data_IF_640922974472
#
_entry.id   IF_640922974472
#
_cell.length_a   1.000
_cell.length_b   1.000
_cell.length_c   1.000
_cell.angle_alpha   90.00
_cell.angle_beta   90.00
_cell.angle_gamma   90.00
#
_symmetry.space_group_name_H-M   'P 1'
#
loop_
_entity.id
_entity.type
_entity.pdbx_description
1 polymer ?
#
# COMPACT_ATOMS: atom_id res chain seq x y z
N UNK A 1 0.66 -3.32 5.28
CA UNK A 1 -0.03 -2.78 4.34
C UNK A 1 -1.39 -3.31 4.43
N UNK A 2 -2.27 -2.39 4.10
CA UNK A 2 -4.11 -2.23 3.80
C UNK A 2 -4.32 -3.10 2.85
N UNK A 3 -5.58 -2.85 2.41
CA UNK A 3 -6.01 -2.95 1.05
C UNK A 3 -5.02 -2.50 0.15
N UNK A 4 -5.08 -0.64 0.27
CA UNK A 4 -4.37 -0.05 -1.12
C UNK A 4 -3.29 -0.74 -1.33
N UNK A 5 -2.58 -0.80 -0.12
CA UNK A 5 -0.69 -1.48 -0.47
C UNK A 5 -0.73 -3.11 -1.01
N UNK A 6 -1.94 -3.84 -0.84
CA UNK A 6 -2.20 -5.07 -1.65
C UNK A 6 -2.38 -4.95 -2.90
N UNK A 7 -3.09 -3.87 -2.96
CA UNK A 7 -3.94 -3.61 -4.21
C UNK A 7 -2.62 -3.25 -5.16
N UNK A 8 -1.84 -2.18 -4.86
CA UNK A 8 -0.98 -1.84 -5.33
C UNK A 8 0.46 -2.47 -5.63
N UNK A 9 0.62 -3.45 -4.83
CA UNK A 9 1.38 -4.93 -4.98
C UNK A 9 0.76 -5.54 -6.41
N UNK A 10 -0.33 -5.83 -5.87
CA UNK A 10 -1.16 -6.23 -7.49
C UNK A 10 -0.90 -5.58 -8.81
N UNK A 11 -0.84 -4.56 -8.61
CA UNK A 11 -0.99 -3.99 -9.61
C UNK A 11 0.57 -3.96 -10.15
N UNK A 12 1.62 -3.54 -9.23
CA UNK A 12 3.24 -4.08 -9.71
C UNK A 12 3.34 -5.23 -9.89
N UNK A 13 2.90 -6.21 -10.00
CA UNK A 13 3.51 -7.43 -10.02
C UNK A 13 2.85 -7.78 -11.56
N UNK A 14 1.63 -6.95 -11.76
CA UNK A 14 0.88 -6.96 -13.35
C UNK A 14 2.03 -6.40 -14.43
N UNK A 15 2.65 -5.35 -13.63
CA UNK A 15 3.71 -4.49 -14.35
C UNK A 15 5.02 -5.37 -14.67
N UNK A 16 4.99 -6.74 -14.24
CA UNK A 16 6.37 -7.22 -14.03
C UNK A 16 7.22 -6.64 -13.34
N UNK A 17 7.05 -5.90 -12.48
CA UNK A 17 8.14 -5.14 -11.27
C UNK A 17 8.60 -6.21 -10.38
N UNK A 18 9.52 -5.77 -9.75
CA UNK A 18 9.97 -6.73 -8.14
C UNK A 18 9.50 -5.85 -7.40
N UNK A 19 8.64 -6.98 -6.76
CA UNK A 19 7.12 -6.18 -5.69
C UNK A 19 7.69 -6.30 -3.92
N UNK A 20 7.68 -5.42 -3.26
CA UNK A 20 8.17 -5.50 -1.74
C UNK A 20 7.21 -4.60 -1.01
N UNK A 21 6.61 -5.28 0.16
CA UNK A 21 5.62 -4.87 0.59
C UNK A 21 6.34 -5.17 2.19
N UNK A 22 6.01 -3.40 2.55
CA UNK A 22 5.99 -3.24 4.44
C UNK A 22 4.93 -3.19 4.88
N UNK A 23 4.93 -3.86 6.15
CA UNK A 23 3.68 -4.23 7.16
C UNK A 23 4.63 -4.33 8.29
N UNK A 24 3.99 -3.93 9.76
CA UNK A 24 4.85 -4.39 11.28
C UNK A 24 4.25 -5.55 11.56
N UNK A 25 2.67 -5.78 11.02
CA UNK A 25 2.22 -7.44 11.34
C UNK A 25 3.25 -8.66 10.62
N UNK A 26 3.74 -9.60 11.66
CA UNK A 26 4.67 -10.95 11.32
C UNK A 26 3.45 -11.73 10.72
N UNK A 27 2.77 -11.92 11.15
CA UNK A 27 2.11 -13.09 10.95
C UNK A 27 0.44 -13.04 10.07
N UNK A 28 -0.41 -14.04 9.98
CA UNK A 28 -1.40 -13.66 9.17
C UNK A 28 -1.49 -13.78 7.79
N UNK A 29 -2.67 -13.52 7.20
CA UNK A 29 -2.91 -13.82 5.93
C UNK A 29 -1.78 -13.15 4.67
N UNK A 30 -1.39 -11.56 5.06
CA UNK A 30 -0.91 -10.74 4.72
C UNK A 30 0.33 -11.32 4.15
N UNK A 31 1.19 -11.75 4.65
CA UNK A 31 2.69 -12.17 4.22
C UNK A 31 2.40 -13.25 3.20
N UNK A 32 1.60 -14.14 3.37
CA UNK A 32 1.14 -15.16 2.43
C UNK A 32 0.83 -14.20 0.57
N UNK A 33 -0.09 -13.78 0.92
CA UNK A 33 -0.72 -12.93 -0.64
C UNK A 33 0.41 -12.11 -1.20
N UNK A 34 1.17 -11.60 -0.39
CA UNK A 34 2.17 -10.61 -1.05
C UNK A 34 3.66 -11.67 -2.06
N UNK A 35 3.18 -12.85 -1.12
CA UNK A 35 4.57 -14.09 -1.48
C UNK A 35 3.63 -14.42 -2.83
N UNK A 36 2.12 -14.60 -3.32
CA UNK A 36 1.55 -15.64 -4.12
C UNK A 36 1.44 -15.07 -5.47
N UNK A 37 1.76 -13.22 -5.38
CA UNK A 37 2.19 -12.01 -6.22
C UNK A 37 3.38 -12.54 -6.33
N UNK A 38 4.54 -13.40 -6.07
CA UNK A 38 5.90 -13.17 -6.26
C UNK A 38 6.69 -12.03 -5.62
N UNK A 39 6.08 -11.61 -4.41
CA UNK A 39 6.72 -10.52 -4.18
C UNK A 39 7.26 -10.79 -2.51
N UNK A 40 8.11 -10.10 -2.20
CA UNK A 40 8.40 -10.24 -0.54
C UNK A 40 8.22 -9.54 -0.11
N UNK A 41 8.06 -9.86 1.15
CA UNK A 41 7.36 -9.24 2.57
C UNK A 41 8.00 -8.90 3.72
N UNK A 42 8.18 -7.63 3.96
CA UNK A 42 8.93 -6.91 4.99
C UNK A 42 8.10 -6.67 6.48
N UNK A 43 8.97 -7.22 7.44
CA UNK A 43 8.12 -7.03 8.76
C UNK A 43 8.49 -5.75 9.59
N UNK A 44 9.56 -4.84 9.10
CA UNK A 44 10.02 -3.82 9.43
C UNK A 44 10.96 -3.13 8.55
N UNK A 45 11.32 -1.74 9.00
CA UNK A 45 12.31 -1.02 7.78
C UNK A 45 13.69 -1.85 7.77
N UNK A 46 14.28 -2.72 8.87
CA UNK A 46 15.60 -3.08 8.93
C UNK A 46 15.70 -4.49 8.26
N UNK A 47 14.25 -4.53 7.59
CA UNK A 47 14.54 -6.18 6.85
C UNK A 47 14.61 -5.69 5.07
N UNK A 48 13.95 -4.72 4.72
CA UNK A 48 14.58 -4.10 3.57
C UNK A 48 15.92 -3.76 3.56
N UNK A 49 16.98 -3.53 4.52
CA UNK A 49 18.50 -3.30 4.11
C UNK A 49 18.49 -2.34 3.55
N UNK A 50 19.68 -1.91 2.66
CA UNK A 50 20.34 -0.59 2.25
C UNK A 50 18.91 -0.72 0.77
N UNK A 51 17.88 -1.22 0.87
CA UNK A 51 17.21 -1.41 -0.52
C UNK A 51 17.01 0.13 -1.21
N UNK A 52 17.08 0.16 -2.45
CA UNK A 52 16.09 1.65 -2.63
C UNK A 52 15.30 0.87 -4.10
N UNK A 53 14.46 1.87 -4.26
CA UNK A 53 13.08 1.72 -4.81
C UNK A 53 12.66 2.59 -5.99
N UNK A 54 12.47 2.21 -7.54
CA UNK A 54 12.28 2.95 -8.27
C UNK A 54 10.76 4.11 -8.57
N UNK A 55 9.68 2.67 -7.96
CA UNK A 55 8.58 3.42 -7.15
C UNK A 55 8.32 2.96 -5.76
N UNK A 56 7.60 4.29 -5.48
CA UNK A 56 7.01 3.80 -3.55
C UNK A 56 5.70 4.52 -3.55
N UNK A 57 5.15 3.21 -3.18
CA UNK A 57 3.57 3.47 -3.27
C UNK A 57 2.99 3.53 -1.30
N UNK A 58 3.68 5.17 -0.66
CA UNK A 58 3.09 5.39 0.17
C UNK A 58 1.58 5.17 0.87
N UNK A 59 1.62 4.52 2.09
CA UNK A 59 0.14 4.10 2.09
C UNK A 59 -0.47 3.93 3.61
N UNK A 60 0.38 4.38 4.31
CA UNK A 60 0.64 4.28 5.75
C UNK A 60 -0.07 5.60 6.86
N UNK A 61 0.39 6.97 5.84
CA UNK A 61 0.11 8.07 6.46
C UNK A 61 1.45 8.04 7.46
N UNK A 62 2.27 7.35 8.00
CA UNK A 62 3.25 7.80 8.93
C UNK A 62 3.97 8.51 8.84
N UNK A 63 4.47 9.37 9.33
CA UNK A 63 5.55 10.47 8.97
C UNK A 63 6.53 10.14 8.66
N UNK A 64 7.33 9.22 9.81
CA UNK A 64 8.56 8.45 9.97
C UNK A 64 8.45 7.44 8.45
N UNK A 65 7.21 6.57 7.97
CA UNK A 65 7.63 5.66 6.71
C UNK A 65 7.40 6.68 5.18
N UNK A 66 6.99 8.62 5.73
CA UNK A 66 6.73 9.08 4.29
C UNK A 66 8.16 9.43 4.05
N UNK A 67 9.05 10.20 5.64
CA UNK A 67 10.42 10.39 5.43
C UNK A 67 11.81 8.80 5.01
N UNK A 68 11.13 7.89 5.24
CA UNK A 68 11.85 6.80 4.80
C UNK A 68 11.35 6.19 3.16
N UNK A 69 10.51 6.71 2.75
CA UNK A 69 9.69 6.22 1.25
C UNK A 69 10.36 6.87 1.09
N UNK A 70 10.49 8.26 0.70
CA UNK A 70 11.73 9.18 0.28
C UNK A 70 13.10 8.85 0.46
N UNK A 71 13.46 8.75 1.48
CA UNK A 71 14.95 8.36 1.35
C UNK A 71 15.56 7.40 0.51
N UNK A 72 14.57 6.07 0.44
CA UNK A 72 14.57 4.49 -0.28
C UNK A 72 14.57 4.99 -1.44
N UNK A 73 13.85 5.93 -2.23
CA UNK A 73 13.68 6.45 -3.22
C UNK A 73 14.96 6.55 -4.19
N UNK A 74 15.46 5.93 -5.60
CA UNK A 74 16.20 5.45 -5.91
C UNK A 74 16.12 7.37 -7.32
N UNK A 75 17.87 6.94 -7.40
CA UNK A 75 17.64 8.06 -8.49
C UNK A 75 16.70 8.12 -9.72
N UNK A 76 15.90 9.09 -10.06
CA UNK A 76 14.95 9.10 -10.98
C UNK A 76 13.51 8.68 -11.18
N UNK A 77 13.64 7.62 -9.27
CA UNK A 77 12.32 7.15 -8.68
C UNK A 77 11.02 8.02 -8.41
N UNK A 78 10.32 7.78 -7.86
CA UNK A 78 8.68 8.42 -7.78
C UNK A 78 8.05 7.67 -6.74
N UNK A 79 7.57 8.73 -5.42
CA UNK A 79 7.33 8.38 -4.27
C UNK A 79 5.61 8.94 -4.50
N UNK A 80 4.42 8.26 -4.39
CA UNK A 80 3.09 8.53 -4.63
C UNK A 80 2.53 8.65 -3.47
N UNK A 81 2.05 9.37 -2.43
CA UNK A 81 1.57 9.39 -1.17
C UNK A 81 0.38 9.23 -1.25
N UNK A 82 -0.36 8.40 -1.12
CA UNK A 82 -2.00 7.82 -0.71
C UNK A 82 -2.49 7.94 0.64
N UNK A 83 -1.80 7.81 1.46
CA UNK A 83 -1.96 7.55 3.39
C UNK A 83 -2.62 9.23 3.01
N UNK A 84 -3.24 8.93 4.31
CA UNK A 84 -3.94 10.85 4.93
C UNK A 84 -3.56 10.38 6.40
N UNK A 85 -3.08 11.84 6.85
CA UNK A 85 -2.03 11.47 7.96
C UNK A 85 -3.12 12.80 8.74
N UNK A 86 -3.40 12.45 10.15
CA UNK A 86 -4.42 12.65 11.24
C UNK A 86 -3.76 14.58 11.35
N UNK A 87 -4.46 15.29 11.35
CA UNK A 87 -3.70 16.54 11.64
C UNK A 87 -3.10 16.37 13.20
N UNK A 88 -2.55 17.63 13.49
CA UNK A 88 -2.13 17.94 14.50
C UNK A 88 -0.79 17.56 15.01
N UNK A 89 -0.15 16.46 14.11
CA UNK A 89 1.12 16.19 14.75
C UNK A 89 2.03 16.69 14.02
N UNK A 90 3.13 17.38 14.72
CA UNK A 90 4.40 18.11 13.91
C UNK A 90 5.97 17.33 14.30
N UNK A 91 6.19 16.91 13.51
CA UNK A 91 7.46 16.36 13.07
C UNK A 91 8.81 17.34 12.49
N UNK A 92 9.99 16.92 12.92
CA UNK A 92 10.79 18.24 12.56
C UNK A 92 11.38 17.58 11.06
N UNK A 93 11.41 18.40 9.96
CA UNK A 93 11.35 17.74 8.94
C UNK A 93 12.79 18.97 8.03
N UNK A 94 13.96 17.91 7.37
CA UNK A 94 14.74 18.68 6.58
C UNK A 94 14.46 19.07 5.43
N UNK A 95 13.72 20.07 5.08
CA UNK A 95 13.38 20.79 3.41
C UNK A 95 14.42 20.80 2.70
N UNK A 96 15.55 21.23 3.12
CA UNK A 96 16.69 21.81 2.78
C UNK A 96 17.45 20.21 2.22
N UNK A 97 17.77 18.82 2.94
CA UNK A 97 17.99 18.08 3.02
C UNK A 97 16.85 17.25 1.51
N UNK A 98 15.82 17.19 1.64
CA UNK A 98 14.53 17.25 0.65
C UNK A 98 14.96 17.69 -0.55
N UNK A 99 14.69 19.07 -0.53
CA UNK A 99 15.03 19.20 -1.85
C UNK A 99 16.12 19.23 -2.50
N UNK A 100 17.29 19.26 -1.75
CA UNK A 100 18.85 18.82 -2.34
C UNK A 100 18.78 17.24 -3.24
N UNK A 101 18.09 16.28 -2.49
CA UNK A 101 17.83 14.78 -2.51
C UNK A 101 17.19 14.83 -4.33
N UNK A 102 15.76 15.87 -4.11
CA UNK A 102 14.89 15.55 -5.55
C UNK A 102 15.63 16.14 -6.46
N UNK A 103 16.40 17.47 -6.44
CA UNK A 103 17.06 18.15 -7.10
C UNK A 103 18.53 17.33 -8.02
N UNK A 104 19.01 16.99 -7.28
CA UNK A 104 20.46 16.02 -7.61
C UNK A 104 20.05 14.53 -8.48
N UNK A 105 18.53 13.76 -7.71
CA UNK A 105 18.49 12.92 -7.85
C UNK A 105 17.43 12.28 -8.95
N UNK A 106 16.77 13.64 -9.77
CA UNK A 106 15.30 13.71 -10.40
C UNK A 106 14.29 13.03 -9.93
N UNK A 107 14.03 12.97 -8.55
CA UNK A 107 13.16 12.57 -8.10
C UNK A 107 11.58 13.20 -7.85
N UNK A 108 10.69 12.26 -7.99
CA UNK A 108 9.51 12.97 -7.71
C UNK A 108 8.78 12.70 -6.64
N UNK A 109 8.09 13.47 -6.07
CA UNK A 109 7.55 13.28 -4.76
C UNK A 109 5.96 13.63 -5.52
N UNK A 110 4.27 13.30 -4.74
CA UNK A 110 3.41 13.26 -5.28
C UNK A 110 2.49 13.07 -4.14
N UNK A 111 1.29 13.79 -3.95
CA UNK A 111 0.16 12.91 -3.14
C UNK A 111 -1.33 13.02 -4.44
N UNK A 112 -1.70 11.96 -3.73
CA UNK A 112 -3.12 11.58 -4.90
C UNK A 112 -4.03 11.42 -3.96
N UNK A 113 -5.55 12.02 -4.27
CA UNK A 113 -6.44 11.51 -3.36
C UNK A 113 -7.68 11.74 -4.53
N UNK A 114 -8.79 10.67 -4.32
CA UNK A 114 -10.07 10.23 -5.03
C UNK A 114 -9.21 9.34 -6.46
N UNK A 115 -10.49 9.68 -7.34
CA UNK A 115 -9.96 9.09 -8.99
C UNK A 115 -11.50 9.16 -10.02
N UNK A 116 -11.32 9.79 -11.26
CA UNK A 116 -11.99 9.69 -12.08
C UNK A 116 -12.66 8.52 -12.68
N UNK A 117 -14.05 8.31 -13.35
CA UNK A 117 -14.23 7.52 -14.15
C UNK A 117 -13.01 6.29 -15.01
N UNK A 118 -12.19 6.85 -15.74
CA UNK A 118 -11.34 6.16 -16.28
C UNK A 118 -10.46 5.26 -15.48
N UNK A 119 -10.24 5.47 -14.28
CA UNK A 119 -9.45 4.93 -13.10
C UNK A 119 -10.23 3.61 -12.88
N UNK A 120 -11.67 3.86 -12.30
CA UNK A 120 -12.37 2.87 -12.48
C UNK A 120 -12.39 1.43 -13.38
N UNK A 121 -12.65 1.93 -14.84
CA UNK A 121 -12.16 1.09 -15.94
C UNK A 121 -10.73 0.72 -15.29
N UNK A 122 -9.80 1.11 -15.27
CA UNK A 122 -8.73 0.20 -15.09
C UNK A 122 -8.67 -0.53 -14.51
N UNK A 123 -9.31 -0.11 -13.10
CA UNK A 123 -9.14 -0.95 -11.91
C UNK A 123 -10.53 -2.40 -11.90
N UNK A 124 -11.17 -2.00 -12.81
CA UNK A 124 -12.00 -3.31 -13.80
C UNK A 124 -11.33 -4.29 -14.58
N UNK A 125 -10.55 -3.68 -15.20
CA UNK A 125 -9.32 -4.26 -16.07
C UNK A 125 -8.34 -5.00 -15.25
N UNK A 126 -7.42 -4.47 -14.02
CA UNK A 126 -6.54 -5.20 -13.37
C UNK A 126 -7.30 -5.95 -12.81
N UNK A 127 -8.51 -6.20 -11.98
CA UNK A 127 -8.97 -7.16 -11.45
C UNK A 127 -9.17 -8.17 -12.17
N UNK A 128 -10.06 -7.96 -13.08
CA UNK A 128 -9.98 -9.19 -14.39
C UNK A 128 -8.86 -9.97 -14.35
N UNK A 129 -7.83 -9.52 -14.73
CA UNK A 129 -6.52 -9.93 -14.73
C UNK A 129 -5.92 -10.79 -13.42
N UNK A 130 -6.64 -10.57 -12.34
CA UNK A 130 -5.70 -10.98 -11.09
C UNK A 130 -7.03 -12.72 -10.84
N UNK A 131 -5.64 -13.06 -10.03
CA UNK A 131 -6.09 -14.52 -9.46
C UNK A 131 -7.34 -14.54 -8.60
N UNK A 132 -8.44 -15.24 -8.82
CA UNK A 132 -9.71 -15.26 -8.12
C UNK A 132 -9.44 -15.36 -6.83
N UNK A 133 -8.75 -16.76 -6.52
CA UNK A 133 -8.66 -17.22 -5.03
C UNK A 133 -7.63 -16.77 -4.18
N UNK A 134 -6.79 -15.10 -5.07
CA UNK A 134 -6.14 -14.02 -4.59
C UNK A 134 -6.80 -13.21 -4.12
N UNK A 135 -7.75 -12.83 -4.94
CA UNK A 135 -9.06 -11.74 -4.55
C UNK A 135 -10.16 -12.09 -3.14
N UNK A 136 -10.10 -13.33 -3.22
CA UNK A 136 -10.92 -13.72 -1.97
C UNK A 136 -10.52 -13.56 -0.89
N UNK A 137 -9.26 -13.78 -0.82
CA UNK A 137 -8.15 -13.82 0.49
C UNK A 137 -7.91 -12.53 0.76
N UNK A 138 -8.09 -11.16 -0.13
CA UNK A 138 -8.05 -10.11 0.17
C UNK A 138 -9.32 -9.81 0.96
N UNK A 139 -10.42 -9.98 0.36
CA UNK A 139 -11.80 -9.98 1.02
C UNK A 139 -11.77 -10.98 2.55
N UNK A 140 -11.36 -10.61 3.67
CA UNK A 140 -10.60 -10.91 4.92
C UNK A 140 -12.41 -11.71 5.54
N UNK A 141 -13.21 -10.99 5.53
CA UNK A 141 -14.82 -10.96 6.06
C UNK A 141 -16.04 -10.56 5.43
N UNK A 142 -16.77 -11.46 5.44
CA UNK A 142 -18.42 -10.80 5.15
C UNK A 142 -19.03 -10.62 6.20
N UNK A 143 -19.94 -9.83 6.47
CA UNK A 143 -20.54 -9.66 7.10
C UNK A 143 -22.20 -9.76 6.97
N UNK A 144 -23.34 -10.24 7.04
CA UNK A 144 -24.24 -9.84 6.42
C UNK A 144 -24.86 -8.53 7.15
N UNK A 145 -26.05 -7.91 5.98
CA UNK A 145 -26.54 -6.50 6.49
C UNK A 145 -27.40 -6.37 8.11
N UNK A 146 -27.77 -7.62 8.39
CA UNK A 146 -28.76 -8.09 9.93
C UNK A 146 -27.80 -7.36 10.87
N UNK A 147 -26.17 -7.43 10.60
CA UNK A 147 -25.01 -7.84 11.47
C UNK A 147 -24.17 -6.54 11.40
N UNK A 148 -24.34 -5.75 10.69
CA UNK A 148 -23.36 -4.76 9.73
C UNK A 148 -22.73 -3.99 10.91
N UNK A 149 -22.67 -3.74 12.41
CA UNK A 149 -21.93 -3.23 13.37
C UNK A 149 -20.44 -3.99 13.03
N UNK A 150 -20.86 -5.22 13.44
CA UNK A 150 -19.47 -5.99 13.57
C UNK A 150 -18.51 -6.07 12.36
N UNK A 151 -19.12 -5.60 11.62
CA UNK A 151 -17.74 -5.05 9.83
C UNK A 151 -16.86 -3.92 10.26
N UNK A 152 -17.30 -3.17 11.71
CA UNK A 152 -16.76 -2.20 12.12
C UNK A 152 -15.59 -2.43 13.32
N UNK A 153 -16.02 -3.20 13.89
CA UNK A 153 -15.15 -4.08 15.33
C UNK A 153 -14.33 -4.77 14.70
N UNK A 154 -12.66 -4.59 14.84
CA UNK A 154 -11.78 -4.63 14.15
C UNK A 154 -11.30 -6.71 14.60
N UNK A 155 -11.42 -7.07 13.96
CA UNK A 155 -10.58 -8.53 14.24
C UNK A 155 -9.51 -8.75 13.76
N UNK A 156 -8.22 -10.14 14.54
CA UNK A 156 -7.45 -10.07 13.54
C UNK A 156 -7.54 -10.77 12.41
N UNK A 157 -6.20 -10.35 11.70
CA UNK A 157 -5.89 -10.63 10.01
C UNK A 157 -7.37 -9.98 9.31
N UNK A 158 -8.22 -9.12 9.56
CA UNK A 158 -8.68 -7.98 8.60
C UNK A 158 -7.92 -7.71 8.16
N UNK A 159 -8.32 -7.62 6.53
CA UNK A 159 -7.29 -6.92 5.76
C UNK A 159 -8.45 -5.99 4.99
N UNK A 160 -9.51 -6.10 4.05
CA UNK A 160 -10.94 -6.02 3.60
C UNK A 160 -12.35 -6.72 3.85
N UNK A 161 -12.73 -6.25 5.42
CA UNK A 161 -14.13 -6.43 5.16
C UNK A 161 -15.06 -6.03 4.66
N UNK A 162 -16.11 -6.57 4.27
CA UNK A 162 -17.05 -6.05 3.39
C UNK A 162 -18.76 -6.01 4.28
N UNK A 163 -19.87 -5.85 4.03
CA UNK A 163 -21.15 -5.72 4.06
C UNK A 163 -22.03 -6.99 3.14
N UNK A 164 -22.47 -7.62 2.90
CA UNK A 164 -22.84 -8.33 2.33
C UNK A 164 -24.64 -7.94 2.61
N UNK A 165 -25.03 -7.45 1.27
CA UNK A 165 -26.49 -7.02 1.26
C UNK A 165 -27.87 -8.23 0.30
N UNK A 166 -26.68 -9.35 0.23
CA UNK A 166 -27.55 -10.19 -0.61
C UNK A 166 -27.90 -11.56 0.04
N UNK A 167 -27.52 -11.56 1.67
CA UNK A 167 -27.66 -12.56 2.92
C UNK A 167 -28.37 -11.96 3.78
#
# INVERSE_FOLDING_TARGET
AGPIGLLAALIGAQHGLSVHVLDRHKTGPKPKLVRDLGGAYHDSLASLQQRQFDVVMECTAASALIADAITRCAPSGIVCLVGVSSAGRKDEFDIGGLNRKLVLDNGVVFGTVNANRRHYENAARALAKANRDWLDGVISRRVPLARWQEAFIPQPDDIKVVIDFSS
#
